data_IF_867215256930
#
_entry.id   IF_867215256930
#
_cell.length_a   1.000
_cell.length_b   1.000
_cell.length_c   1.000
_cell.angle_alpha   90.00
_cell.angle_beta   90.00
_cell.angle_gamma   90.00
#
_symmetry.space_group_name_H-M   'P 1'
#
loop_
_entity.id
_entity.type
_entity.pdbx_description
1 polymer ?
#
# COMPACT_ATOMS: atom_id res chain seq x y z
N UNK A 1 11.94 -10.01 39.82
CA UNK A 1 11.55 -9.01 39.62
C UNK A 1 13.03 -7.83 39.77
N UNK A 2 13.37 -7.27 39.27
CA UNK A 2 14.20 -5.91 39.39
C UNK A 2 14.14 -4.85 38.54
N UNK A 3 13.28 -4.11 39.04
CA UNK A 3 12.03 -2.77 38.13
C UNK A 3 13.81 -1.74 38.67
N UNK A 4 14.79 -1.53 37.20
CA UNK A 4 15.80 -0.61 37.01
C UNK A 4 14.94 0.85 36.45
N UNK A 5 14.14 0.99 36.65
CA UNK A 5 13.30 2.03 36.10
C UNK A 5 14.04 3.36 35.31
N UNK A 6 15.38 3.02 34.53
CA UNK A 6 16.03 4.24 34.33
C UNK A 6 16.05 3.69 32.88
N UNK A 7 15.99 4.96 31.73
CA UNK A 7 16.41 4.82 29.86
C UNK A 7 17.91 3.66 30.02
N UNK A 8 17.31 3.12 28.93
CA UNK A 8 18.97 2.39 28.70
C UNK A 8 19.93 3.13 27.33
N UNK A 9 20.13 3.68 27.95
CA UNK A 9 21.85 4.30 27.01
C UNK A 9 23.23 3.56 27.08
N UNK A 10 23.70 3.82 25.66
CA UNK A 10 24.77 3.41 25.05
C UNK A 10 25.28 4.62 25.25
N UNK A 11 26.94 4.12 24.83
CA UNK A 11 28.03 5.70 24.66
C UNK A 11 27.51 6.34 23.41
N UNK A 12 28.82 6.42 22.91
CA UNK A 12 28.94 7.33 21.55
C UNK A 12 30.25 5.98 21.01
N UNK A 13 29.85 5.88 19.75
CA UNK A 13 30.21 5.04 18.99
C UNK A 13 29.25 3.67 17.85
N UNK A 14 29.26 2.81 17.46
CA UNK A 14 28.45 1.67 16.67
C UNK A 14 28.11 0.70 17.58
N UNK A 15 26.82 0.64 18.03
CA UNK A 15 26.49 0.22 19.62
C UNK A 15 25.22 -0.96 18.69
N UNK A 16 25.12 -1.96 19.46
CA UNK A 16 24.46 -3.18 19.41
C UNK A 16 23.37 -3.31 20.37
N UNK A 17 22.24 -3.34 20.23
CA UNK A 17 20.84 -3.28 21.16
C UNK A 17 20.06 -4.26 20.40
N UNK A 18 19.82 -5.20 21.64
CA UNK A 18 19.22 -6.34 21.06
C UNK A 18 18.25 -6.72 22.50
N UNK A 19 16.72 -6.95 21.99
CA UNK A 19 15.63 -7.15 22.71
C UNK A 19 14.92 -8.05 22.32
N UNK A 20 15.04 -9.50 23.34
CA UNK A 20 14.22 -11.02 22.84
C UNK A 20 12.80 -10.76 24.14
N UNK A 21 12.61 -9.96 25.13
CA UNK A 21 11.84 -10.40 25.93
C UNK A 21 12.04 -9.56 27.20
N UNK A 22 11.33 -9.41 28.15
CA UNK A 22 11.20 -8.48 29.22
C UNK A 22 10.46 -7.44 28.39
N UNK A 23 10.68 -6.05 29.95
CA UNK A 23 10.47 -5.07 29.49
C UNK A 23 11.55 -3.60 30.23
N UNK A 24 11.32 -2.72 29.09
CA UNK A 24 12.54 -1.23 29.42
C UNK A 24 11.07 -0.17 29.51
N UNK A 25 11.33 0.28 30.63
CA UNK A 25 10.61 1.33 31.19
C UNK A 25 10.62 2.82 30.64
N UNK A 26 12.38 3.16 30.60
CA UNK A 26 12.89 4.40 30.44
C UNK A 26 13.13 4.75 29.04
N UNK A 27 12.66 3.46 28.46
CA UNK A 27 13.25 3.67 26.72
C UNK A 27 15.10 3.36 26.23
N UNK A 28 15.43 3.66 25.35
CA UNK A 28 16.47 3.94 24.67
C UNK A 28 16.92 4.37 23.75
N UNK A 29 18.65 5.09 24.23
CA UNK A 29 19.27 6.26 23.52
C UNK A 29 20.46 5.44 22.86
N UNK A 30 20.62 5.33 21.85
CA UNK A 30 21.83 4.64 21.14
C UNK A 30 22.87 6.31 21.19
N UNK A 31 22.48 7.00 20.95
CA UNK A 31 23.54 8.31 20.77
C UNK A 31 24.61 8.31 19.48
N UNK A 32 25.64 8.57 19.40
CA UNK A 32 25.90 9.03 18.41
C UNK A 32 27.06 7.94 17.42
N UNK A 33 26.45 7.46 16.37
CA UNK A 33 27.68 6.42 15.60
C UNK A 33 26.40 5.40 14.98
N UNK A 34 26.78 4.59 13.89
CA UNK A 34 26.42 3.65 13.38
C UNK A 34 25.75 2.11 13.91
N UNK A 35 24.34 3.06 15.01
CA UNK A 35 23.71 1.89 15.59
C UNK A 35 22.81 0.82 15.09
N UNK A 36 22.87 -0.54 15.94
CA UNK A 36 21.99 -1.61 15.50
C UNK A 36 21.04 -2.11 16.67
N UNK A 37 19.58 -1.81 15.83
CA UNK A 37 18.62 -2.13 17.25
C UNK A 37 17.73 -2.86 16.81
N UNK A 38 17.88 -4.38 17.51
CA UNK A 38 17.41 -5.85 17.15
C UNK A 38 15.88 -6.03 18.20
N UNK A 39 14.88 -5.84 17.94
CA UNK A 39 13.78 -6.20 18.82
C UNK A 39 13.18 -7.24 17.92
N UNK A 40 13.35 -8.71 18.50
CA UNK A 40 12.90 -9.86 18.55
C UNK A 40 12.39 -11.02 19.09
N UNK A 41 11.36 -11.19 18.48
CA UNK A 41 10.07 -12.26 19.15
C UNK A 41 9.01 -12.06 20.58
N UNK A 42 9.30 -10.81 20.94
CA UNK A 42 9.08 -10.40 21.95
C UNK A 42 9.36 -9.07 23.18
N UNK A 43 8.96 -9.06 24.17
CA UNK A 43 9.65 -7.65 25.05
C UNK A 43 8.78 -6.61 24.81
N UNK A 44 8.79 -5.36 26.01
CA UNK A 44 8.51 -4.09 25.78
C UNK A 44 9.25 -2.96 25.98
N UNK A 45 8.89 -2.19 25.16
CA UNK A 45 9.95 -0.55 25.29
C UNK A 45 8.51 0.40 25.47
N UNK A 46 8.48 0.99 26.84
CA UNK A 46 7.66 1.97 27.12
C UNK A 46 7.54 3.30 26.52
N UNK A 47 8.30 4.01 26.47
CA UNK A 47 8.78 5.29 26.28
C UNK A 47 9.34 5.27 24.71
N UNK A 48 10.30 5.46 24.30
CA UNK A 48 10.82 5.37 23.08
C UNK A 48 12.36 4.66 22.67
N UNK A 49 12.47 4.16 21.65
CA UNK A 49 13.64 4.34 21.21
C UNK A 49 14.42 5.54 20.42
N UNK A 50 15.00 6.27 20.73
CA UNK A 50 16.16 7.01 19.84
C UNK A 50 17.15 6.51 19.70
N UNK A 51 17.91 6.14 18.24
CA UNK A 51 18.99 5.98 17.95
C UNK A 51 19.62 7.18 17.33
N UNK A 52 19.23 8.42 16.99
CA UNK A 52 19.91 9.79 17.23
C UNK A 52 21.25 9.85 15.64
N UNK A 53 21.62 10.24 16.31
CA UNK A 53 23.00 10.46 15.09
C UNK A 53 24.01 9.55 14.62
N UNK A 54 23.90 9.37 13.24
CA UNK A 54 24.64 8.03 12.54
C UNK A 54 23.47 7.53 11.55
N UNK A 55 23.94 6.51 10.53
CA UNK A 55 23.44 5.89 10.17
C UNK A 55 23.02 4.82 10.61
N UNK A 56 21.88 4.37 11.15
CA UNK A 56 20.94 3.84 11.66
C UNK A 56 20.55 2.26 11.28
N UNK A 57 20.28 1.15 11.81
CA UNK A 57 19.52 0.01 11.81
C UNK A 57 18.41 -0.20 12.73
N UNK A 58 17.54 -0.51 12.41
CA UNK A 58 16.07 -1.41 13.17
C UNK A 58 15.83 -2.41 12.52
N UNK A 59 15.57 -3.68 13.30
CA UNK A 59 14.72 -4.76 12.93
C UNK A 59 14.12 -5.22 14.13
N UNK A 60 12.73 -5.27 13.71
CA UNK A 60 11.73 -5.78 14.05
C UNK A 60 11.33 -7.16 13.36
N UNK A 61 11.87 -8.41 14.32
CA UNK A 61 11.71 -9.31 14.09
C UNK A 61 10.22 -10.57 14.59
N UNK A 62 9.33 -11.10 14.25
CA UNK A 62 8.29 -12.09 14.99
C UNK A 62 7.84 -11.22 15.81
N UNK A 63 7.01 -10.02 15.94
CA UNK A 63 6.64 -9.30 16.89
C UNK A 63 5.21 -9.39 16.08
N UNK A 64 3.84 -8.20 16.93
CA UNK A 64 2.67 -7.86 16.68
C UNK A 64 2.48 -6.51 17.44
N UNK A 65 0.99 -6.11 17.33
CA UNK A 65 1.52 -4.90 17.72
C UNK A 65 0.90 -4.95 18.97
N UNK A 66 0.87 -6.39 19.56
CA UNK A 66 1.12 -6.36 21.33
C UNK A 66 1.99 -5.97 22.07
N UNK A 67 3.05 -6.44 21.58
CA UNK A 67 4.41 -5.83 21.94
C UNK A 67 4.89 -4.41 21.43
N UNK A 68 4.71 -3.84 20.13
CA UNK A 68 4.62 -2.74 19.77
C UNK A 68 4.20 -1.47 20.46
N UNK A 69 3.07 -1.82 20.47
CA UNK A 69 2.00 -1.01 21.26
C UNK A 69 2.01 -0.46 22.77
N UNK A 70 2.94 -1.12 23.24
CA UNK A 70 3.74 -0.20 24.35
C UNK A 70 4.68 0.88 24.36
N UNK A 71 5.65 0.74 23.03
CA UNK A 71 6.18 1.93 22.79
C UNK A 71 5.63 3.24 22.09
N UNK A 72 6.20 4.11 22.11
CA UNK A 72 5.49 5.49 22.18
C UNK A 72 5.83 6.10 20.58
N UNK A 73 7.37 5.73 20.22
CA UNK A 73 8.07 5.89 18.62
C UNK A 73 9.72 5.09 18.47
N UNK A 74 9.87 5.18 17.90
CA UNK A 74 11.31 4.33 17.28
C UNK A 74 11.55 5.21 16.28
N UNK A 75 12.51 6.37 16.53
CA UNK A 75 13.13 7.22 15.75
C UNK A 75 14.59 7.19 15.37
N UNK A 76 14.88 7.25 13.81
CA UNK A 76 16.28 7.12 13.26
C UNK A 76 16.57 8.40 13.78
N UNK A 77 16.25 9.32 13.95
CA UNK A 77 16.92 10.57 13.93
C UNK A 77 17.82 11.12 12.67
N UNK A 78 18.96 11.62 12.63
CA UNK A 78 19.35 12.26 11.44
C UNK A 78 20.41 11.41 10.72
N UNK A 79 20.50 11.25 9.08
CA UNK A 79 21.47 10.04 8.74
C UNK A 79 20.78 9.61 7.76
N UNK A 80 21.40 8.37 7.59
CA UNK A 80 20.48 7.52 6.22
C UNK A 80 19.87 6.48 6.59
N UNK A 81 18.55 5.88 7.59
CA UNK A 81 18.63 5.23 8.63
C UNK A 81 17.63 4.03 7.43
N UNK A 82 17.74 2.77 8.30
CA UNK A 82 16.98 1.74 7.92
C UNK A 82 15.88 0.73 8.84
N UNK A 83 14.88 1.15 8.75
CA UNK A 83 14.13 -0.07 9.45
C UNK A 83 12.97 -0.89 8.51
N UNK A 84 13.39 -2.09 8.98
CA UNK A 84 13.12 -3.03 8.54
C UNK A 84 12.28 -4.37 9.69
N UNK A 85 11.04 -4.67 8.78
CA UNK A 85 9.96 -5.70 9.54
C UNK A 85 9.54 -6.53 8.74
N UNK A 86 10.42 -7.95 9.73
CA UNK A 86 10.40 -8.74 9.37
C UNK A 86 9.52 -9.94 10.20
N UNK A 87 8.35 -10.62 9.08
CA UNK A 87 7.76 -11.14 10.19
C UNK A 87 6.71 -10.54 11.50
N UNK A 88 6.58 -9.20 10.99
CA UNK A 88 5.91 -8.59 11.83
C UNK A 88 4.53 -7.74 11.33
N UNK A 89 3.82 -7.88 12.23
CA UNK A 89 2.35 -7.11 12.51
C UNK A 89 2.24 -5.98 13.34
N UNK A 90 2.46 -4.36 12.74
CA UNK A 90 2.20 -3.20 13.52
C UNK A 90 0.95 -2.02 12.76
N UNK A 91 0.44 -1.56 13.76
CA UNK A 91 -0.66 -1.10 13.25
C UNK A 91 -0.71 0.28 13.37
N UNK A 92 0.56 1.28 14.32
CA UNK A 92 0.11 2.58 13.95
C UNK A 92 1.76 3.00 13.38
N UNK A 93 1.60 3.84 12.27
CA UNK A 93 2.87 4.40 11.12
C UNK A 93 3.48 5.07 11.83
N UNK A 94 2.87 6.00 13.00
CA UNK A 94 3.35 7.18 13.21
C UNK A 94 4.52 6.94 14.39
N UNK A 95 4.23 5.73 14.66
CA UNK A 95 5.26 5.21 15.57
C UNK A 95 6.93 5.13 14.93
N UNK A 96 6.91 5.40 13.90
CA UNK A 96 8.60 5.45 12.47
C UNK A 96 8.40 6.55 12.52
N UNK A 97 9.87 7.24 13.26
CA UNK A 97 9.77 8.61 12.62
C UNK A 97 11.03 8.69 12.17
N UNK A 98 11.59 9.77 11.19
CA UNK A 98 13.17 9.49 10.65
C UNK A 98 13.83 8.47 9.99
N UNK A 99 13.44 7.91 9.32
CA UNK A 99 13.75 6.84 8.76
C UNK A 99 13.79 7.16 6.97
N UNK A 100 14.69 6.91 6.24
CA UNK A 100 15.38 6.92 5.01
C UNK A 100 14.47 5.64 4.14
N UNK A 101 14.85 4.75 4.47
CA UNK A 101 14.68 3.63 4.24
C UNK A 101 13.23 2.50 4.96
N UNK A 102 12.10 2.29 4.74
CA UNK A 102 11.63 1.48 5.41
C UNK A 102 11.74 0.03 4.50
N UNK A 103 11.64 -0.96 5.20
CA UNK A 103 10.94 -2.15 4.68
C UNK A 103 10.36 -3.13 4.81
N UNK A 104 9.17 -3.70 4.50
CA UNK A 104 8.25 -5.03 5.27
C UNK A 104 8.23 -6.15 4.60
N UNK A 105 9.06 -7.34 5.42
CA UNK A 105 9.85 -8.30 5.06
C UNK A 105 9.32 -9.79 5.36
N UNK A 106 9.00 -10.70 4.72
CA UNK A 106 8.79 -12.24 5.31
C UNK A 106 7.64 -12.30 5.95
N UNK A 107 6.41 -12.04 5.20
CA UNK A 107 5.23 -12.23 6.06
C UNK A 107 4.27 -10.72 6.86
N UNK A 108 5.25 -9.85 6.69
CA UNK A 108 5.06 -8.60 7.67
C UNK A 108 3.57 -8.11 7.14
N UNK A 109 3.03 -7.79 8.38
CA UNK A 109 1.41 -6.56 7.97
C UNK A 109 2.01 -5.48 8.45
N UNK A 110 1.58 -4.18 7.58
CA UNK A 110 1.62 -2.59 8.16
C UNK A 110 0.26 -2.13 7.73
N UNK A 111 -0.50 -1.94 8.96
CA UNK A 111 -1.10 -1.04 9.09
C UNK A 111 -1.83 0.47 8.78
N UNK A 112 -1.76 0.89 7.90
CA UNK A 112 -1.61 2.65 7.76
C UNK A 112 -2.67 2.62 8.28
N UNK A 113 -3.02 3.23 9.21
CA UNK A 113 -4.34 4.59 10.00
C UNK A 113 -4.19 5.33 10.16
N UNK A 114 -3.21 6.01 9.87
CA UNK A 114 -2.77 7.08 9.72
C UNK A 114 -1.63 7.67 8.36
N UNK A 115 -0.29 8.49 8.70
CA UNK A 115 0.85 8.95 8.24
C UNK A 115 1.89 8.42 8.60
N UNK A 116 2.59 7.41 7.21
CA UNK A 116 4.04 7.24 7.47
C UNK A 116 4.87 8.72 6.62
N UNK A 117 5.37 8.84 7.38
CA UNK A 117 6.60 10.11 7.06
C UNK A 117 7.65 9.71 7.35
N UNK A 118 8.28 9.52 5.50
CA UNK A 118 9.81 9.17 5.17
C UNK A 118 10.85 10.29 5.34
N UNK A 119 12.14 9.74 5.96
CA UNK A 119 12.80 10.68 5.65
C UNK A 119 13.07 11.65 7.19
N UNK A 120 14.07 12.58 7.23
CA UNK A 120 14.02 13.48 7.97
C UNK A 120 14.38 14.97 7.25
N UNK A 121 14.45 16.03 8.12
CA UNK A 121 15.27 17.57 7.96
C UNK A 121 16.08 17.66 7.10
N UNK A 122 16.68 16.50 6.73
CA UNK A 122 17.97 16.65 6.15
C UNK A 122 17.75 16.00 4.70
N UNK A 123 17.31 14.36 4.85
CA UNK A 123 16.64 13.49 3.76
C UNK A 123 15.78 13.89 2.70
N UNK A 124 14.93 14.88 3.90
CA UNK A 124 13.58 15.32 3.28
C UNK A 124 12.43 14.43 2.72
N UNK A 125 13.28 12.99 2.77
CA UNK A 125 12.41 12.24 1.68
C UNK A 125 13.14 10.73 2.06
N UNK A 126 12.12 9.32 1.58
CA UNK A 126 12.41 8.55 2.09
C UNK A 126 11.99 6.88 0.87
N UNK A 127 12.08 5.73 1.48
CA UNK A 127 11.65 4.72 0.45
C UNK A 127 10.97 3.83 1.41
N UNK A 128 9.30 3.35 1.23
CA UNK A 128 8.74 2.07 1.97
C UNK A 128 8.55 1.09 0.52
N UNK A 129 9.53 0.12 1.03
CA UNK A 129 9.56 -1.31 -0.15
C UNK A 129 8.16 -2.29 0.97
N UNK A 130 7.91 -2.65 -0.06
CA UNK A 130 6.67 -3.42 0.48
C UNK A 130 7.09 -5.05 -0.09
N UNK A 131 7.60 -5.58 0.86
CA UNK A 131 8.41 -7.24 0.05
C UNK A 131 7.60 -8.00 -0.26
N UNK A 132 8.06 -9.20 -1.19
CA UNK A 132 7.05 -10.42 -1.66
C UNK A 132 6.24 -11.19 -0.53
N UNK A 133 5.10 -11.78 -0.26
CA UNK A 133 4.22 -12.16 0.74
C UNK A 133 4.25 -11.19 1.69
N UNK A 134 4.50 -9.28 1.79
CA UNK A 134 4.01 -8.59 3.19
C UNK A 134 3.06 -7.83 2.41
N UNK A 135 1.97 -7.24 3.22
CA UNK A 135 1.37 -6.48 3.08
C UNK A 135 1.18 -5.46 3.73
N UNK A 136 0.77 -4.28 2.93
CA UNK A 136 0.15 -2.74 3.71
C UNK A 136 -1.40 -2.71 3.47
N UNK A 137 -1.71 -2.34 4.67
CA UNK A 137 -3.21 -2.19 4.85
C UNK A 137 -3.77 -0.65 4.90
N UNK A 138 -4.56 -0.35 4.19
CA UNK A 138 -5.04 0.89 4.19
C UNK A 138 -6.90 0.97 4.68
N UNK A 139 -7.07 1.27 5.77
CA UNK A 139 -8.49 1.62 6.07
C UNK A 139 -9.03 3.37 6.77
N UNK A 140 -9.91 3.36 5.98
CA UNK A 140 -10.89 5.11 5.97
C UNK A 140 -9.66 6.07 5.78
N UNK A 141 -8.06 6.30 5.57
CA UNK A 141 -7.45 7.02 4.96
C UNK A 141 -6.19 7.01 5.28
N UNK A 142 -5.15 6.03 4.48
CA UNK A 142 -3.91 6.08 4.88
C UNK A 142 -2.57 7.02 3.47
N UNK A 143 -1.66 7.12 4.57
CA UNK A 143 -0.86 7.72 3.60
C UNK A 143 0.84 7.55 3.84
N UNK A 144 1.88 7.49 2.24
CA UNK A 144 3.06 7.63 3.11
C UNK A 144 3.58 8.81 1.99
N UNK A 145 4.18 9.61 3.20
CA UNK A 145 4.68 10.97 2.68
C UNK A 145 6.12 11.36 3.01
N UNK A 146 6.69 12.04 2.09
CA UNK A 146 8.03 12.58 2.51
C UNK A 146 7.92 13.23 3.80
N UNK A 147 8.88 13.86 4.47
CA UNK A 147 9.23 14.42 5.35
C UNK A 147 8.88 16.31 5.19
N UNK A 148 9.58 16.52 3.81
CA UNK A 148 8.92 17.71 2.82
C UNK A 148 8.12 17.67 2.07
N UNK A 149 7.33 18.20 2.03
CA UNK A 149 5.71 18.26 1.49
C UNK A 149 6.35 18.59 -0.25
N UNK A 150 7.42 19.37 -0.19
CA UNK A 150 8.36 19.47 -1.89
C UNK A 150 8.97 18.62 -2.58
N UNK A 151 8.87 17.46 -1.54
CA UNK A 151 9.99 16.09 -1.97
C UNK A 151 9.02 15.46 -2.19
N UNK A 152 9.22 13.83 -2.48
CA UNK A 152 8.65 12.94 -3.21
C UNK A 152 9.12 11.55 -2.62
N UNK A 153 8.26 11.19 -1.49
CA UNK A 153 8.34 9.59 -1.08
C UNK A 153 8.23 8.30 -2.27
N UNK A 154 8.91 7.49 -2.29
CA UNK A 154 8.73 6.30 -3.18
C UNK A 154 8.29 4.86 -2.73
N UNK A 155 7.57 4.39 -3.18
CA UNK A 155 6.37 3.50 -2.44
C UNK A 155 6.88 2.11 -3.94
N UNK A 156 7.97 1.21 -3.53
CA UNK A 156 8.34 0.10 -4.36
C UNK A 156 7.25 -1.38 -3.45
N UNK A 157 6.32 -1.72 -4.54
CA UNK A 157 5.23 -2.66 -4.21
C UNK A 157 5.62 -4.15 -5.08
N UNK A 158 6.31 -4.46 -4.31
CA UNK A 158 6.19 -6.49 -4.57
C UNK A 158 5.44 -7.36 -3.93
N UNK A 159 4.71 -6.48 -2.76
CA UNK A 159 3.95 -7.54 -1.92
C UNK A 159 1.99 -6.91 -2.00
N UNK A 160 1.48 -6.72 -1.12
CA UNK A 160 -0.01 -6.34 -1.52
C UNK A 160 -0.15 -5.22 -0.98
N UNK A 161 -1.21 -4.50 -1.38
CA UNK A 161 -1.21 -3.41 -1.18
C UNK A 161 -3.27 -3.51 -1.04
N UNK A 162 -3.46 -3.82 0.30
CA UNK A 162 -5.22 -4.13 0.82
C UNK A 162 -5.61 -3.04 1.30
N UNK A 163 -6.38 -2.75 0.07
CA UNK A 163 -7.51 -1.57 0.53
C UNK A 163 -8.75 -2.22 1.09
N UNK A 164 -9.17 -3.55 0.73
CA UNK A 164 -10.54 -3.91 0.65
C UNK A 164 -11.28 -4.10 1.77
N UNK A 165 -10.70 -3.67 3.35
CA UNK A 165 -10.99 -3.00 4.56
C UNK A 165 -12.47 -2.81 4.76
N UNK A 166 -13.24 -2.50 5.71
CA UNK A 166 -14.60 -1.85 6.19
C UNK A 166 -14.02 -0.42 6.55
N UNK A 167 -14.45 0.63 6.45
CA UNK A 167 -15.84 0.78 5.45
C UNK A 167 -15.38 0.29 4.25
N UNK A 168 -16.32 1.24 3.39
CA UNK A 168 -15.90 0.81 2.20
C UNK A 168 -15.27 2.61 1.42
N UNK A 169 -14.67 3.00 0.55
CA UNK A 169 -13.94 4.14 0.28
C UNK A 169 -12.91 4.56 0.90
N UNK A 170 -12.01 3.32 1.19
CA UNK A 170 -10.84 3.45 1.75
C UNK A 170 -10.00 4.11 0.75
N UNK A 171 -9.28 4.60 1.63
CA UNK A 171 -8.05 5.55 0.01
C UNK A 171 -6.29 4.95 1.23
N UNK A 172 -5.15 4.64 0.56
CA UNK A 172 -4.05 5.23 0.56
C UNK A 172 -3.66 6.00 -0.88
N UNK A 173 -3.17 6.96 0.28
CA UNK A 173 -2.37 8.50 -0.82
C UNK A 173 -0.86 8.53 -0.48
N UNK A 174 -0.17 8.14 -1.40
CA UNK A 174 1.33 8.31 -2.04
C UNK A 174 1.83 9.60 -2.30
N UNK A 175 2.95 10.50 -1.67
CA UNK A 175 2.72 11.73 -2.01
C UNK A 175 4.30 11.66 -2.59
N UNK A 176 4.49 11.14 -4.08
CA UNK A 176 5.50 10.78 -4.52
C UNK A 176 5.47 9.49 -5.71
N UNK A 177 6.11 8.89 -6.01
CA UNK A 177 5.89 7.72 -6.72
C UNK A 177 5.65 6.30 -6.13
N UNK A 178 5.26 5.95 -7.33
CA UNK A 178 4.56 3.85 -7.20
C UNK A 178 5.24 3.53 -8.09
N UNK A 179 5.54 2.73 -7.99
CA UNK A 179 6.38 1.30 -8.55
C UNK A 179 6.04 0.34 -8.24
N UNK A 180 5.03 -0.55 -8.87
CA UNK A 180 4.74 -1.80 -8.55
C UNK A 180 6.25 -3.00 -9.68
N UNK A 181 6.29 -3.84 -8.42
CA UNK A 181 7.13 -4.61 -9.03
C UNK A 181 6.47 -5.82 -9.01
N UNK A 182 5.90 -6.59 -9.83
CA UNK A 182 4.53 -7.62 -9.82
C UNK A 182 3.65 -7.42 -8.91
N UNK A 183 3.54 -6.78 -8.02
CA UNK A 183 2.70 -6.83 -6.81
C UNK A 183 1.14 -6.52 -6.65
N UNK A 184 0.35 -6.55 -5.51
CA UNK A 184 -1.12 -7.08 -5.92
C UNK A 184 -1.90 -5.34 -5.24
N UNK A 185 -2.98 -5.30 -5.42
CA UNK A 185 -3.76 -4.10 -5.07
C UNK A 185 -5.36 -4.48 -5.00
N UNK A 186 -5.77 -4.79 -3.72
CA UNK A 186 -6.87 -4.71 -3.48
C UNK A 186 -7.98 -4.06 -3.12
N UNK A 187 -8.81 -3.98 -3.71
CA UNK A 187 -9.91 -2.88 -3.75
C UNK A 187 -11.38 -3.62 -3.78
N UNK A 188 -12.26 -2.82 -3.45
CA UNK A 188 -13.48 -3.14 -3.19
C UNK A 188 -14.47 -1.84 -3.95
N UNK A 189 -15.79 -2.70 -4.52
CA UNK A 189 -16.26 -1.06 -5.38
C UNK A 189 -18.23 -1.75 -5.11
N UNK A 190 -18.81 -0.72 -5.29
CA UNK A 190 -20.26 -1.23 -5.91
C UNK A 190 -20.56 -1.00 -6.83
N UNK A 191 -20.20 -1.92 -7.80
CA UNK A 191 -20.05 -2.07 -9.39
C UNK A 191 -21.53 -1.40 -10.01
N UNK A 192 -21.34 0.13 -10.48
CA UNK A 192 -22.44 0.25 -11.39
C UNK A 192 -22.19 1.75 -12.14
N UNK A 193 -22.66 2.59 -12.21
CA UNK A 193 -22.06 3.86 -12.83
C UNK A 193 -21.36 4.58 -12.36
N UNK A 194 -19.99 5.88 -13.16
CA UNK A 194 -19.27 6.25 -13.22
C UNK A 194 -19.48 7.06 -11.99
N UNK A 195 -20.39 7.32 -10.74
CA UNK A 195 -20.94 7.79 -9.19
C UNK A 195 -20.41 6.64 -8.36
N UNK A 196 -20.16 5.51 -8.69
CA UNK A 196 -20.25 4.54 -7.87
C UNK A 196 -18.74 4.36 -6.76
N UNK A 197 -19.18 4.43 -5.08
CA UNK A 197 -17.98 4.07 -4.77
C UNK A 197 -17.22 3.06 -4.64
N UNK A 198 -15.95 3.84 -4.63
CA UNK A 198 -15.19 2.33 -4.55
C UNK A 198 -13.44 2.71 -3.42
N UNK A 199 -13.07 1.71 -3.13
CA UNK A 199 -11.88 2.29 -2.63
C UNK A 199 -10.78 2.42 -4.08
N UNK A 200 -9.63 3.26 -3.24
CA UNK A 200 -8.60 3.70 -4.04
C UNK A 200 -7.26 3.96 -3.92
N UNK A 201 -6.10 3.56 -4.52
CA UNK A 201 -5.09 4.20 -4.19
C UNK A 201 -4.85 5.47 -4.98
N UNK A 202 -4.18 6.70 -4.42
CA UNK A 202 -4.33 7.98 -4.85
C UNK A 202 -2.84 8.53 -4.83
N UNK A 203 -2.14 8.88 -5.87
CA UNK A 203 -0.82 9.07 -6.17
C UNK A 203 -0.70 10.64 -6.43
N UNK A 204 -0.03 11.37 -5.55
CA UNK A 204 0.32 12.90 -5.71
C UNK A 204 1.76 13.03 -6.19
N UNK A 205 1.91 14.17 -7.38
CA UNK A 205 3.08 15.07 -7.73
C UNK A 205 3.80 13.88 -8.50
N UNK A 206 4.17 12.47 -8.33
CA UNK A 206 4.99 11.74 -9.03
C UNK A 206 4.87 10.99 -10.21
N UNK A 207 5.41 9.80 -10.25
CA UNK A 207 5.29 8.71 -11.13
C UNK A 207 4.31 7.37 -10.88
N UNK A 208 3.33 6.92 -11.74
CA UNK A 208 3.01 5.69 -11.57
C UNK A 208 3.78 4.62 -12.56
N UNK A 209 4.60 3.47 -12.25
CA UNK A 209 5.09 2.66 -13.16
C UNK A 209 4.97 1.42 -12.66
N UNK A 210 5.96 0.49 -13.49
CA UNK A 210 6.02 -0.71 -12.86
C UNK A 210 4.70 -1.33 -13.50
N UNK A 211 4.36 -2.63 -12.73
CA UNK A 211 3.49 -3.80 -12.74
C UNK A 211 3.31 -3.97 -11.33
N UNK A 212 1.52 -4.09 -11.34
CA UNK A 212 0.69 -4.55 -10.05
C UNK A 212 -0.45 -5.31 -11.05
N UNK A 213 -1.03 -5.87 -10.44
CA UNK A 213 -2.11 -6.90 -10.35
C UNK A 213 -3.54 -6.73 -9.37
N UNK A 214 -4.51 -5.65 -9.97
CA UNK A 214 -5.55 -5.24 -9.51
C UNK A 214 -6.47 -6.32 -9.17
N UNK A 215 -6.80 -6.50 -8.38
CA UNK A 215 -8.35 -7.09 -7.98
C UNK A 215 -9.44 -6.54 -7.40
N UNK A 216 -10.88 -6.50 -7.77
CA UNK A 216 -11.34 -5.82 -7.59
C UNK A 216 -12.83 -6.56 -7.14
N UNK A 217 -13.56 -6.63 -5.87
CA UNK A 217 -14.89 -7.09 -5.52
C UNK A 217 -15.81 -6.31 -5.30
N UNK A 218 -16.85 -6.54 -6.23
CA UNK A 218 -18.01 -5.81 -5.67
C UNK A 218 -18.88 -6.05 -4.75
N UNK A 219 -19.22 -4.86 -4.02
CA UNK A 219 -19.84 -4.83 -2.75
C UNK A 219 -21.45 -4.85 -3.07
N UNK A 220 -22.21 -5.82 -3.58
CA UNK A 220 -23.40 -5.87 -3.86
C UNK A 220 -24.10 -4.47 -4.95
N UNK A 221 -23.41 -3.97 -5.80
CA UNK A 221 -23.57 -3.12 -6.88
C UNK A 221 -24.57 -3.95 -7.84
N UNK A 222 -25.59 -3.52 -8.43
CA UNK A 222 -26.26 -4.03 -9.28
C UNK A 222 -25.49 -4.20 -11.14
N UNK A 223 -24.61 -3.27 -11.01
CA UNK A 223 -24.21 -2.84 -12.33
C UNK A 223 -25.01 -2.09 -13.39
N UNK A 224 -24.54 -1.12 -13.99
CA UNK A 224 -24.79 -0.06 -14.71
C UNK A 224 -24.14 0.26 -15.91
N UNK A 225 -24.00 0.79 -17.10
CA UNK A 225 -23.42 1.51 -17.88
C UNK A 225 -22.28 2.86 -17.32
N UNK A 226 -21.37 2.55 -17.82
CA UNK A 226 -20.78 3.84 -17.39
C UNK A 226 -20.42 4.47 -19.16
N UNK A 227 -21.02 5.72 -18.47
CA UNK A 227 -20.81 6.77 -19.89
C UNK A 227 -19.78 7.84 -19.79
N UNK A 228 -19.17 8.49 -18.88
CA UNK A 228 -17.83 9.19 -18.57
C UNK A 228 -16.86 8.15 -18.28
N UNK A 229 -15.63 8.82 -17.77
CA UNK A 229 -14.36 8.14 -17.08
C UNK A 229 -14.31 6.87 -17.02
N UNK A 230 -15.48 6.51 -16.22
CA UNK A 230 -15.91 4.88 -15.32
C UNK A 230 -15.74 5.12 -13.60
N UNK A 231 -15.04 3.98 -12.92
CA UNK A 231 -15.25 4.25 -11.73
C UNK A 231 -14.11 4.76 -11.42
N UNK A 232 -13.62 5.53 -10.87
CA UNK A 232 -12.34 5.73 -10.37
C UNK A 232 -11.62 4.79 -9.32
N UNK A 233 -10.51 4.13 -9.59
CA UNK A 233 -9.84 2.89 -8.73
C UNK A 233 -8.70 3.26 -8.62
N UNK A 234 -8.08 3.96 -9.68
CA UNK A 234 -6.37 5.16 -8.58
C UNK A 234 -6.49 6.54 -9.40
N UNK A 235 -6.46 7.16 -8.37
CA UNK A 235 -6.15 8.62 -9.20
C UNK A 235 -5.11 8.71 -9.28
N UNK A 236 -4.57 9.71 -10.03
CA UNK A 236 -2.89 10.74 -10.62
C UNK A 236 -3.48 11.91 -10.04
N UNK A 237 -3.24 12.55 -8.86
CA UNK A 237 -3.46 13.77 -8.66
C UNK A 237 -2.51 14.79 -8.63
N UNK A 238 -2.22 16.05 -8.11
CA UNK A 238 -1.11 17.30 -8.40
C UNK A 238 -0.20 16.78 -8.82
N UNK A 239 -0.24 16.86 -10.54
CA UNK A 239 0.29 16.68 -11.74
C UNK A 239 1.10 15.04 -11.61
N UNK A 240 0.98 14.30 -11.22
CA UNK A 240 1.40 13.44 -11.10
C UNK A 240 0.82 12.50 -12.62
N UNK A 241 1.93 11.09 -12.93
CA UNK A 241 1.93 10.62 -14.14
C UNK A 241 1.54 9.42 -13.95
N UNK A 242 0.98 8.61 -14.90
CA UNK A 242 0.95 7.41 -14.92
C UNK A 242 1.60 6.56 -16.37
N UNK A 243 2.71 5.38 -16.44
CA UNK A 243 2.75 4.01 -17.66
C UNK A 243 1.52 3.41 -18.20
N UNK A 244 1.33 2.81 -18.93
CA UNK A 244 0.19 2.45 -19.40
C UNK A 244 0.10 0.22 -19.23
N UNK A 245 1.11 0.20 -18.69
CA UNK A 245 1.38 -0.69 -18.26
C UNK A 245 1.24 -1.05 -16.02
N UNK A 246 1.20 0.30 -15.58
CA UNK A 246 1.24 0.28 -14.11
C UNK A 246 0.16 -0.93 -13.39
N UNK A 247 -1.02 -0.81 -14.15
CA UNK A 247 -1.98 -1.60 -13.91
C UNK A 247 -2.58 -2.66 -14.87
N UNK A 248 -2.78 -3.68 -14.04
CA UNK A 248 -3.90 -5.09 -15.01
C UNK A 248 -5.14 -5.22 -14.12
N UNK A 249 -5.98 -5.57 -14.55
CA UNK A 249 -7.15 -6.40 -13.69
C UNK A 249 -7.04 -7.57 -13.92
N UNK A 250 -6.61 -8.20 -12.78
CA UNK A 250 -6.46 -9.46 -12.49
C UNK A 250 -7.79 -10.64 -12.87
N UNK A 251 -9.05 -10.57 -12.02
CA UNK A 251 -10.24 -10.71 -12.08
C UNK A 251 -11.05 -9.96 -13.48
N UNK A 252 -12.26 -11.29 -13.76
CA UNK A 252 -13.05 -10.80 -14.06
C UNK A 252 -13.99 -10.37 -13.36
N UNK A 253 -15.06 -9.01 -13.88
CA UNK A 253 -15.53 -8.94 -13.23
C UNK A 253 -16.96 -7.94 -13.86
N UNK A 254 -17.56 -8.98 -13.55
CA UNK A 254 -19.48 -9.33 -14.26
C UNK A 254 -20.30 -8.74 -13.39
N UNK A 255 -21.52 -7.79 -13.28
CA UNK A 255 -22.46 -7.99 -12.80
C UNK A 255 -23.78 -7.30 -13.42
N UNK A 256 -25.20 -8.59 -13.43
CA UNK A 256 -26.16 -8.01 -14.38
C UNK A 256 -25.78 -8.28 -15.67
N UNK A 257 -26.15 -7.20 -16.67
CA UNK A 257 -25.80 -7.27 -18.02
C UNK A 257 -24.47 -6.54 -18.03
N UNK A 258 -23.75 -6.59 -17.16
CA UNK A 258 -22.33 -5.58 -17.32
C UNK A 258 -21.50 -6.30 -16.70
N UNK A 259 -20.07 -6.30 -18.31
CA UNK A 259 -18.64 -6.23 -17.88
C UNK A 259 -17.78 -5.28 -17.92
N UNK A 260 -16.95 -5.24 -16.58
CA UNK A 260 -16.26 -4.06 -16.49
C UNK A 260 -14.78 -4.65 -16.95
N UNK A 261 -14.09 -3.40 -17.19
CA UNK A 261 -12.69 -3.30 -17.89
C UNK A 261 -11.83 -2.09 -16.97
N UNK A 262 -10.70 -2.65 -16.72
CA UNK A 262 -10.01 -1.54 -16.70
C UNK A 262 -9.08 -0.78 -17.63
N UNK A 263 -8.71 0.71 -17.50
CA UNK A 263 -8.51 1.62 -18.46
C UNK A 263 -8.49 2.75 -17.69
N UNK A 264 -6.56 2.78 -18.89
CA UNK A 264 -5.86 3.92 -17.92
C UNK A 264 -6.67 5.50 -19.11
N UNK A 265 -6.15 6.69 -18.11
CA UNK A 265 -7.31 7.75 -18.34
C UNK A 265 -8.63 7.66 -18.33
N UNK A 266 -9.24 8.87 -18.29
CA UNK A 266 -10.49 8.85 -18.37
C UNK A 266 -11.04 10.43 -19.47
N UNK A 267 -12.33 10.30 -19.92
CA UNK A 267 -12.83 11.51 -20.75
C UNK A 267 -12.81 12.62 -20.68
N UNK A 268 -12.09 12.94 -19.44
CA UNK A 268 -12.31 14.63 -19.50
C UNK A 268 -10.83 15.00 -18.99
N UNK A 269 -10.56 16.39 -19.80
CA UNK A 269 -9.24 16.68 -19.21
C UNK A 269 -8.16 16.68 -17.92
N UNK A 270 -7.21 16.33 -17.72
CA UNK A 270 -7.31 16.34 -16.55
C UNK A 270 -7.10 14.95 -15.93
N UNK A 271 -7.98 13.73 -16.64
CA UNK A 271 -7.92 12.06 -16.10
C UNK A 271 -7.04 11.64 -16.79
N UNK A 272 -5.89 11.62 -17.52
CA UNK A 272 -5.20 11.23 -18.79
C UNK A 272 -4.20 10.06 -17.59
N UNK A 273 -4.38 10.16 -16.89
CA UNK A 273 -2.73 9.37 -15.67
C UNK A 273 -3.40 8.62 -14.83
N UNK A 274 -5.09 9.05 -14.70
CA UNK A 274 -5.93 8.05 -13.48
C UNK A 274 -6.08 6.91 -14.23
N UNK A 275 -6.84 5.69 -13.26
CA UNK A 275 -7.48 4.58 -13.57
C UNK A 275 -8.59 4.20 -13.33
N UNK A 276 -9.86 3.82 -14.28
CA UNK A 276 -11.09 3.69 -14.23
C UNK A 276 -11.40 2.08 -14.79
N UNK A 277 -12.70 1.77 -14.26
CA UNK A 277 -13.40 0.80 -14.66
C UNK A 277 -14.38 1.11 -15.19
N UNK A 278 -14.36 0.97 -16.30
CA UNK A 278 -15.64 0.88 -17.48
C UNK A 278 -16.44 -0.19 -18.09
N UNK A 279 -17.74 -0.41 -17.84
CA UNK A 279 -18.92 -1.64 -18.42
C UNK A 279 -18.59 -1.37 -19.88
N UNK A 280 -19.35 -2.90 -19.93
CA UNK A 280 -19.95 -2.70 -22.14
C UNK A 280 -20.95 -3.60 -21.27
N UNK A 281 -22.68 -3.77 -22.19
CA UNK A 281 -22.96 -4.84 -22.26
C UNK A 281 -22.95 -5.70 -22.51
N UNK A 282 -23.10 -7.23 -22.44
CA UNK A 282 -22.71 -8.20 -22.50
C UNK A 282 -24.04 -8.29 -23.55
N UNK A 283 -23.50 -8.68 -25.01
CA UNK A 283 -24.65 -9.14 -25.75
C UNK A 283 -24.42 -10.67 -26.34
N UNK A 284 -25.77 -11.21 -25.72
CA UNK A 284 -26.10 -12.55 -25.67
C UNK A 284 -24.92 -13.19 -27.43
N UNK A 285 -24.95 -13.98 -27.60
CA UNK A 285 -24.50 -15.03 -29.50
C UNK A 285 -25.70 -14.64 -29.89
N UNK A 286 -25.18 -14.20 -31.18
CA UNK A 286 -26.63 -14.03 -32.08
C UNK A 286 -26.69 -15.47 -32.73
N UNK A 287 -28.49 -15.93 -32.53
CA UNK A 287 -28.44 -17.24 -32.58
C UNK A 287 -27.80 -18.36 -34.29
N UNK A 288 -27.42 -19.04 -34.48
CA UNK A 288 -26.97 -19.50 -35.64
C UNK A 288 -27.81 -19.10 -36.48
N UNK A 289 -27.44 -19.18 -37.97
CA UNK A 289 -28.59 -18.98 -39.03
C UNK A 289 -29.20 -20.24 -39.28
N UNK A 290 -30.47 -20.07 -38.83
CA UNK A 290 -31.44 -21.57 -39.59
C UNK A 290 -31.18 -21.99 -40.74
N UNK A 291 -30.34 -22.71 -40.79
CA UNK A 291 -30.03 -23.26 -42.48
C UNK A 291 -31.33 -23.66 -42.81
N UNK A 292 -32.06 -23.31 -44.13
CA UNK A 292 -33.80 -23.71 -44.78
C UNK A 292 -33.13 -24.83 -44.99
N UNK A 293 -34.20 -25.97 -45.16
CA UNK A 293 -33.75 -27.70 -45.39
C UNK A 293 -33.72 -27.45 -46.96
N UNK A 294 -32.96 -28.11 -47.93
CA UNK A 294 -33.08 -28.16 -49.32
C UNK A 294 -34.46 -28.33 -49.72
N UNK A 295 -34.49 -28.06 -50.81
CA UNK A 295 -35.78 -28.41 -51.58
C UNK A 295 -35.96 -29.69 -52.00
N UNK A 296 -36.80 -30.63 -51.59
CA UNK A 296 -36.91 -31.91 -52.08
C UNK A 296 -37.41 -32.17 -53.63
N UNK A 297 -35.95 -32.20 -54.52
CA UNK A 297 -36.39 -32.50 -56.30
C UNK A 297 -37.36 -33.21 -56.06
N UNK A 298 -38.88 -33.05 -56.25
CA UNK A 298 -39.37 -33.78 -56.83
C UNK A 298 -39.51 -34.51 -58.11
N UNK A 299 -38.72 -35.24 -58.39
CA UNK A 299 -38.65 -36.13 -59.46
C UNK A 299 -40.15 -36.63 -60.40
N UNK A 300 -40.42 -35.38 -61.39
CA UNK A 300 -41.73 -35.95 -61.89
C UNK A 300 -41.57 -37.48 -63.20
N UNK A 301 -41.86 -38.93 -62.84
CA UNK A 301 -42.06 -39.72 -63.92
C UNK A 301 -40.87 -39.66 -65.15
#
# INVERSE_FOLDING_TARGET
MAASGGAVSVSGGDDQITISGGEIRGGIRASFGNDSFNWLNGGYVRTSVAMADGNDTARLYNLSEYFLSASSLLDGGPGDDVLTFDNTHSARPERYANWETVSLENSTQLDLAGKLILGDSVSNTGVLNVGAGSTLTSVSSGSVVPFNATSRATLNNAGTLDLSGSPLTNTLLIRGNYTGQDGRLLLRSVLGDETSPSDRLVVAQGHIGGSTSMTVSNLGGPGALTRGNGIEVVEASEGATSDSAAFRLQNSLSVGAYQYYLFKGGATAGSENSWYLRSAVISPAEPAPVIPPEPCLLYTS
#
